data_IF_181864598149
#
_entry.id   IF_181864598149
#
_cell.length_a   1.000
_cell.length_b   1.000
_cell.length_c   1.000
_cell.angle_alpha   90.00
_cell.angle_beta   90.00
_cell.angle_gamma   90.00
#
_symmetry.space_group_name_H-M   'P 1'
#
loop_
_entity.id
_entity.type
_entity.pdbx_description
1 polymer ?
#
# COMPACT_ATOMS: atom_id res chain seq x y z
N UNK A 1 17.04 -57.83 38.12
CA UNK A 1 16.72 -57.34 37.02
C UNK A 1 16.24 -56.22 36.16
N UNK A 2 17.05 -55.46 35.45
CA UNK A 2 17.18 -54.05 35.18
C UNK A 2 16.40 -53.81 33.82
N UNK A 3 15.67 -53.12 33.91
CA UNK A 3 14.20 -52.99 32.74
C UNK A 3 15.07 -51.75 31.74
N UNK A 4 15.68 -51.48 30.73
CA UNK A 4 16.27 -50.61 30.23
C UNK A 4 15.20 -50.36 28.70
N UNK A 5 14.03 -49.07 29.12
CA UNK A 5 13.15 -48.52 28.45
C UNK A 5 14.17 -47.63 26.85
N UNK A 6 13.92 -48.10 26.10
CA UNK A 6 14.73 -47.18 24.80
C UNK A 6 13.69 -46.14 24.55
N UNK A 7 13.75 -45.46 24.64
CA UNK A 7 13.29 -43.94 23.82
C UNK A 7 13.14 -44.04 22.25
N UNK A 8 12.45 -43.88 21.26
CA UNK A 8 12.32 -43.55 19.89
C UNK A 8 11.79 -41.68 19.96
N UNK A 9 13.29 -41.65 19.98
CA UNK A 9 13.39 -39.82 19.12
C UNK A 9 13.07 -40.04 17.86
N UNK A 10 11.87 -39.93 17.20
CA UNK A 10 11.97 -39.82 15.97
C UNK A 10 12.29 -38.29 15.80
N UNK A 11 13.61 -37.70 15.44
CA UNK A 11 14.10 -36.73 14.65
C UNK A 11 13.20 -36.28 13.24
N UNK A 12 12.56 -35.76 13.33
CA UNK A 12 11.66 -35.42 12.03
C UNK A 12 13.15 -34.68 11.18
N UNK A 13 13.21 -35.20 9.73
CA UNK A 13 14.13 -34.97 8.98
C UNK A 13 14.29 -33.30 8.35
N UNK A 14 15.56 -32.90 8.34
CA UNK A 14 15.74 -31.60 8.35
C UNK A 14 15.09 -30.99 6.79
N UNK A 15 14.27 -29.89 6.51
CA UNK A 15 13.69 -29.45 5.38
C UNK A 15 14.83 -29.11 4.41
N UNK A 16 14.47 -29.72 2.83
CA UNK A 16 15.59 -29.51 2.10
C UNK A 16 15.74 -27.84 2.02
N UNK A 17 17.20 -27.88 1.52
CA UNK A 17 17.26 -26.18 1.38
C UNK A 17 16.87 -25.87 0.33
N UNK A 18 15.97 -24.48 0.56
CA UNK A 18 15.32 -23.64 -0.89
C UNK A 18 16.28 -23.87 -1.98
N UNK A 19 15.76 -24.35 -2.99
CA UNK A 19 16.64 -24.85 -4.43
C UNK A 19 16.59 -22.93 -5.18
N UNK A 20 17.47 -23.05 -5.62
CA UNK A 20 17.85 -21.73 -6.74
C UNK A 20 16.25 -21.30 -7.90
N UNK A 21 16.20 -20.28 -8.33
CA UNK A 21 15.59 -20.15 -9.22
C UNK A 21 16.20 -21.72 -10.52
N UNK A 22 14.65 -21.68 -11.42
CA UNK A 22 15.16 -22.27 -12.54
C UNK A 22 15.98 -21.66 -13.54
N UNK A 23 16.57 -22.04 -14.50
CA UNK A 23 17.72 -21.78 -15.57
C UNK A 23 16.61 -20.02 -16.70
N UNK A 24 17.11 -19.52 -16.82
CA UNK A 24 15.90 -18.29 -17.48
C UNK A 24 14.39 -18.10 -17.00
N UNK A 25 14.44 -18.62 -15.80
CA UNK A 25 13.43 -17.54 -14.64
C UNK A 25 13.63 -16.76 -13.64
N UNK A 26 13.15 -15.72 -13.70
CA UNK A 26 13.38 -14.44 -12.71
C UNK A 26 11.86 -13.99 -12.91
N UNK A 27 11.95 -13.48 -11.31
CA UNK A 27 11.14 -12.30 -10.95
C UNK A 27 11.27 -10.97 -10.69
N UNK A 28 10.46 -9.87 -10.88
CA UNK A 28 10.67 -8.60 -10.24
C UNK A 28 9.38 -8.47 -10.00
N UNK A 29 9.40 -6.97 -8.70
CA UNK A 29 8.08 -6.25 -8.24
C UNK A 29 7.09 -5.84 -9.05
N UNK A 30 6.36 -5.52 -8.98
CA UNK A 30 5.13 -4.77 -9.95
C UNK A 30 4.16 -3.80 -8.89
N UNK A 31 3.44 -2.79 -9.07
CA UNK A 31 2.21 -2.67 -8.73
C UNK A 31 1.49 -1.73 -9.26
N UNK A 32 0.07 -1.98 -9.79
CA UNK A 32 -0.83 -1.19 -10.42
C UNK A 32 -1.95 -0.90 -9.68
N UNK A 33 -2.23 0.95 -10.00
CA UNK A 33 -2.71 1.79 -9.39
C UNK A 33 -4.14 1.01 -8.73
N UNK A 34 -4.33 -0.18 -9.21
CA UNK A 34 -5.88 -1.28 -8.79
C UNK A 34 -5.47 -2.06 -7.12
N UNK A 35 -3.98 -1.74 -7.19
CA UNK A 35 -3.53 -2.82 -5.96
C UNK A 35 -2.92 -2.33 -5.02
N UNK A 36 -2.61 -0.74 -5.24
CA UNK A 36 -2.07 0.34 -4.28
C UNK A 36 -3.33 0.34 -2.97
N UNK A 37 -4.60 0.59 -3.30
CA UNK A 37 -5.85 0.53 -2.16
C UNK A 37 -5.97 -1.09 -1.65
N UNK A 38 -5.95 -1.79 -2.43
CA UNK A 38 -5.95 -3.39 -1.69
C UNK A 38 -4.91 -3.87 -1.32
N UNK A 39 -3.71 -3.00 -0.87
CA UNK A 39 -2.58 -3.35 -0.06
C UNK A 39 -2.00 -4.73 -1.16
N UNK A 40 -1.88 -4.69 -2.05
CA UNK A 40 -1.08 -6.18 -3.48
C UNK A 40 -0.34 -5.30 -4.32
N UNK A 41 0.73 -6.16 -4.47
CA UNK A 41 1.61 -5.85 -5.46
C UNK A 41 1.79 -7.51 -6.35
N UNK A 42 2.31 -7.09 -7.55
CA UNK A 42 2.80 -8.21 -8.78
C UNK A 42 4.07 -8.66 -8.32
N UNK A 43 4.11 -10.10 -8.26
CA UNK A 43 5.10 -10.93 -8.90
C UNK A 43 5.01 -11.22 -10.34
N UNK A 44 5.91 -10.44 -11.29
CA UNK A 44 6.14 -10.13 -12.29
C UNK A 44 7.41 -11.26 -12.60
N UNK A 45 6.93 -12.10 -13.40
CA UNK A 45 7.44 -13.83 -13.58
C UNK A 45 7.75 -13.35 -15.11
N UNK A 46 9.36 -13.75 -15.12
CA UNK A 46 9.71 -14.10 -16.73
C UNK A 46 10.37 -15.60 -16.87
N UNK A 47 9.60 -15.40 -18.35
CA UNK A 47 10.36 -17.22 -18.49
C UNK A 47 10.83 -17.17 -19.72
N UNK A 48 12.29 -17.41 -20.06
CA UNK A 48 13.05 -17.13 -20.96
C UNK A 48 12.86 -18.57 -21.86
N UNK A 49 12.13 -19.91 -21.38
CA UNK A 49 12.94 -20.86 -21.58
C UNK A 49 11.29 -21.76 -22.48
N UNK A 50 11.01 -22.33 -23.09
CA UNK A 50 10.26 -23.14 -24.13
C UNK A 50 9.19 -24.22 -23.09
N UNK A 51 9.85 -24.73 -21.96
CA UNK A 51 9.15 -25.03 -20.69
C UNK A 51 8.16 -24.63 -20.28
N UNK A 52 6.98 -24.46 -20.23
CA UNK A 52 6.38 -23.46 -19.25
C UNK A 52 6.66 -24.10 -17.70
N UNK A 53 6.68 -23.22 -16.68
CA UNK A 53 6.83 -23.16 -15.32
C UNK A 53 5.30 -22.86 -14.39
N UNK A 54 5.00 -24.00 -13.68
CA UNK A 54 3.95 -24.05 -12.83
C UNK A 54 4.36 -23.17 -11.58
N UNK A 55 3.47 -22.46 -11.31
CA UNK A 55 3.57 -21.65 -9.64
C UNK A 55 2.39 -21.95 -8.96
N UNK A 56 2.30 -22.95 -8.42
CA UNK A 56 0.96 -23.05 -6.97
C UNK A 56 1.16 -22.16 -6.39
N UNK A 57 2.00 -21.46 -5.47
CA UNK A 57 1.57 -20.45 -4.86
C UNK A 57 3.06 -19.42 -4.72
N UNK A 58 2.81 -18.13 -4.29
CA UNK A 58 3.67 -17.59 -4.53
C UNK A 58 3.68 -16.15 -2.76
N UNK A 59 4.82 -16.09 -2.43
CA UNK A 59 4.72 -15.19 -1.42
C UNK A 59 6.00 -14.04 -1.08
N UNK A 60 5.95 -12.48 -0.83
CA UNK A 60 6.91 -12.16 -0.77
C UNK A 60 7.13 -12.08 1.12
N UNK A 61 8.69 -12.67 1.17
CA UNK A 61 9.34 -12.54 2.64
C UNK A 61 10.82 -11.77 2.73
N UNK A 62 10.71 -10.36 3.64
CA UNK A 62 11.20 -9.75 3.81
C UNK A 62 10.75 -8.69 5.02
N UNK A 63 12.13 -8.74 5.86
CA UNK A 63 12.07 -7.95 7.32
C UNK A 63 11.65 -7.03 7.37
N UNK A 64 11.24 -6.34 6.44
CA UNK A 64 10.52 -4.76 6.35
C UNK A 64 9.35 -5.12 6.22
N UNK A 65 8.69 -6.02 6.05
CA UNK A 65 7.22 -5.98 6.02
C UNK A 65 6.64 -7.27 7.00
N UNK A 66 5.95 -7.16 7.48
CA UNK A 66 4.88 -8.47 7.94
C UNK A 66 4.54 -9.57 7.41
N UNK A 67 5.31 -10.68 7.09
CA UNK A 67 5.08 -11.93 6.01
C UNK A 67 3.20 -11.95 6.36
N UNK A 68 2.77 -12.19 5.20
CA UNK A 68 1.57 -12.99 5.09
C UNK A 68 1.62 -13.99 4.52
N UNK A 69 0.39 -14.68 4.46
CA UNK A 69 0.37 -16.13 3.62
C UNK A 69 0.47 -16.43 2.41
N UNK A 70 1.47 -17.30 2.02
CA UNK A 70 1.34 -17.60 0.21
C UNK A 70 0.47 -17.26 -0.52
N UNK A 71 0.01 -16.70 -1.64
CA UNK A 71 -1.23 -16.56 -2.24
C UNK A 71 -1.01 -17.69 -3.47
N UNK A 72 -2.48 -18.57 -3.66
CA UNK A 72 -2.80 -19.26 -4.87
C UNK A 72 -2.21 -18.59 -5.96
N UNK A 73 -1.51 -19.24 -6.48
CA UNK A 73 -1.30 -18.29 -7.69
C UNK A 73 -2.26 -19.51 -9.19
N UNK A 74 -2.08 -21.10 -9.00
CA UNK A 74 -2.19 -22.38 -9.79
C UNK A 74 -2.08 -21.87 -11.14
N UNK A 75 -0.77 -21.17 -11.89
CA UNK A 75 -0.88 -21.10 -12.74
C UNK A 75 0.61 -21.47 -13.75
N UNK A 76 0.37 -21.95 -15.51
CA UNK A 76 1.46 -22.68 -16.12
C UNK A 76 1.95 -21.73 -16.92
N UNK A 77 2.77 -20.69 -16.75
CA UNK A 77 3.92 -20.13 -17.46
C UNK A 77 4.78 -20.26 -18.48
N UNK A 78 4.20 -19.79 -19.72
CA UNK A 78 4.94 -20.25 -20.74
C UNK A 78 5.59 -19.58 -21.00
N UNK A 79 6.86 -19.23 -21.97
CA UNK A 79 7.92 -18.43 -22.88
C UNK A 79 7.15 -17.19 -22.19
N UNK A 80 7.57 -16.02 -21.65
CA UNK A 80 6.70 -14.83 -21.78
C UNK A 80 7.94 -13.73 -20.83
N UNK A 81 8.21 -12.65 -21.70
CA UNK A 81 8.91 -11.35 -21.06
C UNK A 81 8.41 -10.85 -19.42
N UNK A 82 6.60 -10.95 -19.87
CA UNK A 82 6.20 -10.66 -18.43
C UNK A 82 5.06 -11.58 -18.07
N UNK A 83 4.54 -12.02 -16.80
CA UNK A 83 3.29 -12.50 -16.51
C UNK A 83 3.36 -12.52 -14.79
N UNK A 84 1.97 -11.57 -14.73
CA UNK A 84 2.00 -10.65 -12.96
C UNK A 84 0.98 -12.28 -12.23
N UNK A 85 1.54 -12.16 -11.37
CA UNK A 85 0.96 -12.75 -10.07
C UNK A 85 0.63 -11.96 -9.08
N UNK A 86 -0.57 -11.55 -8.83
CA UNK A 86 -0.74 -10.56 -7.68
C UNK A 86 -0.91 -11.31 -6.06
N UNK A 87 -0.36 -10.87 -5.71
CA UNK A 87 -0.15 -11.34 -4.20
C UNK A 87 -0.48 -10.11 -3.06
N UNK A 88 -1.04 -10.63 -1.77
CA UNK A 88 -0.93 -9.75 -1.16
C UNK A 88 0.43 -9.26 -0.38
N UNK A 89 0.78 -8.13 0.56
CA UNK A 89 2.21 -8.18 1.35
C UNK A 89 1.18 -7.69 2.55
N UNK A 90 2.27 -7.95 3.22
CA UNK A 90 1.98 -7.73 5.21
C UNK A 90 2.23 -6.00 5.30
N UNK A 91 2.00 -5.49 6.37
CA UNK A 91 1.69 -3.83 7.02
C UNK A 91 3.62 -3.96 6.88
N UNK A 92 4.04 -2.78 6.73
CA UNK A 92 5.54 -2.16 6.73
C UNK A 92 5.94 -2.21 8.69
N UNK A 93 7.24 -2.96 9.19
CA UNK A 93 7.59 -2.63 9.96
C UNK A 93 8.23 -1.63 10.14
N UNK A 94 7.38 -0.19 10.79
CA UNK A 94 7.73 0.30 11.26
C UNK A 94 8.17 1.21 12.62
N UNK A 95 9.30 2.24 13.04
CA UNK A 95 9.74 2.09 14.28
C UNK A 95 9.24 3.86 14.58
N UNK A 96 9.45 4.20 15.98
CA UNK A 96 8.76 5.92 16.53
C UNK A 96 9.78 6.37 16.01
N UNK A 97 11.36 6.02 15.98
CA UNK A 97 12.51 6.71 16.10
C UNK A 97 12.60 6.85 14.15
N UNK A 98 11.53 6.80 13.51
CA UNK A 98 11.72 7.13 12.11
C UNK A 98 12.48 6.48 11.53
N UNK A 99 12.11 6.85 9.66
CA UNK A 99 12.10 5.39 8.27
C UNK A 99 13.22 4.90 9.11
N UNK A 100 12.48 3.56 9.04
CA UNK A 100 13.64 2.37 8.97
C UNK A 100 14.78 2.03 7.39
N UNK A 101 15.44 1.61 7.61
CA UNK A 101 16.05 0.92 6.22
C UNK A 101 15.64 -0.10 5.73
N UNK A 102 15.33 0.07 4.27
CA UNK A 102 14.98 -1.46 3.31
C UNK A 102 15.85 -2.19 3.86
N UNK A 103 15.45 -3.88 4.32
CA UNK A 103 15.89 -4.95 4.36
C UNK A 103 15.58 -5.89 2.78
N UNK A 104 17.32 -6.79 2.71
CA UNK A 104 16.78 -7.49 1.47
C UNK A 104 15.72 -7.95 1.34
N UNK A 105 14.81 -8.60 0.35
CA UNK A 105 13.00 -9.09 -0.05
C UNK A 105 13.74 -10.67 -1.23
N UNK A 106 13.17 -11.44 -0.61
CA UNK A 106 13.00 -12.45 -1.71
C UNK A 106 11.75 -12.70 -2.04
N UNK A 107 11.20 -13.17 -2.95
CA UNK A 107 10.12 -14.00 -3.30
C UNK A 107 9.88 -15.51 -3.08
N UNK A 108 9.24 -16.21 -2.59
CA UNK A 108 9.17 -17.47 -2.22
C UNK A 108 8.02 -17.96 -2.52
N UNK A 109 8.09 -19.27 -3.61
CA UNK A 109 7.52 -19.79 -4.71
C UNK A 109 7.44 -21.39 -4.60
N UNK A 110 6.34 -22.03 -4.04
CA UNK A 110 5.84 -23.50 -4.78
C UNK A 110 5.97 -23.85 -6.48
N UNK A 111 6.81 -24.08 -7.29
CA UNK A 111 6.69 -24.64 -8.38
C UNK A 111 7.50 -25.63 -9.12
N UNK A 112 6.93 -26.17 -10.68
CA UNK A 112 7.76 -27.18 -11.27
C UNK A 112 7.90 -26.86 -12.66
N UNK A 113 8.41 -26.95 -13.15
CA UNK A 113 9.25 -27.26 -14.62
C UNK A 113 8.65 -28.52 -15.38
N UNK A 114 8.00 -28.09 -16.24
CA UNK A 114 7.65 -29.07 -17.01
C UNK A 114 6.71 -30.33 -16.22
N UNK A 115 7.15 -31.79 -16.57
CA UNK A 115 7.07 -32.70 -15.19
C UNK A 115 8.02 -32.96 -13.89
N UNK A 116 8.42 -31.66 -13.65
CA UNK A 116 9.24 -32.18 -12.61
C UNK A 116 8.29 -32.05 -11.14
N UNK A 117 8.97 -32.81 -9.65
CA UNK A 117 7.97 -32.50 -8.69
C UNK A 117 7.96 -31.08 -8.42
N UNK A 118 6.93 -30.68 -7.51
CA UNK A 118 6.72 -29.51 -7.05
C UNK A 118 7.84 -29.15 -5.89
N UNK A 119 8.45 -28.21 -6.39
CA UNK A 119 9.64 -27.70 -5.24
C UNK A 119 9.56 -26.00 -4.56
N UNK A 120 9.85 -25.99 -3.41
CA UNK A 120 10.10 -24.56 -3.30
C UNK A 120 11.24 -24.03 -3.82
N UNK A 121 11.11 -22.61 -4.19
CA UNK A 121 12.33 -21.77 -5.08
C UNK A 121 12.01 -20.57 -4.24
N UNK A 122 13.55 -20.03 -3.78
CA UNK A 122 13.20 -18.43 -3.17
C UNK A 122 14.36 -17.99 -4.45
N UNK A 123 13.56 -16.51 -4.93
CA UNK A 123 13.95 -15.64 -6.03
C UNK A 123 14.39 -14.55 -4.95
N UNK A 124 15.79 -14.16 -4.92
CA UNK A 124 16.65 -13.06 -4.88
C UNK A 124 16.31 -11.98 -5.46
N UNK A 125 15.55 -10.69 -4.45
CA UNK A 125 15.25 -9.37 -5.74
C UNK A 125 16.06 -8.52 -5.37
N UNK A 126 15.96 -7.68 -6.37
CA UNK A 126 17.40 -6.31 -6.10
C UNK A 126 17.36 -5.71 -4.87
N UNK A 127 18.52 -5.41 -4.06
CA UNK A 127 18.70 -4.72 -3.16
C UNK A 127 18.95 -3.62 -3.33
N UNK A 128 18.66 -2.40 -2.86
CA UNK A 128 17.23 -1.87 -2.60
C UNK A 128 16.62 -1.86 -4.05
N UNK A 129 15.16 -2.22 -3.78
CA UNK A 129 14.21 -2.71 -4.47
C UNK A 129 13.34 -1.64 -4.34
N UNK A 130 13.10 -0.83 -5.86
CA UNK A 130 12.60 0.56 -5.69
C UNK A 130 11.03 0.60 -5.41
N UNK A 131 10.08 -0.32 -5.17
CA UNK A 131 9.10 -0.56 -5.17
C UNK A 131 8.64 -0.68 -3.70
N UNK A 132 9.81 -1.62 -2.82
CA UNK A 132 9.59 -1.74 -1.65
C UNK A 132 10.10 -0.64 -0.93
N UNK A 133 11.04 0.42 -1.17
CA UNK A 133 11.74 1.37 -0.57
C UNK A 133 10.65 2.40 -0.60
N UNK A 134 10.06 2.42 -2.10
CA UNK A 134 8.70 3.63 -1.90
C UNK A 134 7.22 3.15 -0.93
N UNK A 135 7.23 2.04 -0.75
CA UNK A 135 5.90 0.94 -0.12
C UNK A 135 6.33 1.47 1.92
N UNK A 136 7.82 1.26 2.33
CA UNK A 136 7.99 0.87 3.27
C UNK A 136 8.63 2.64 3.93
N UNK A 137 8.80 3.48 2.89
CA UNK A 137 8.65 5.25 3.20
C UNK A 137 8.10 5.60 3.42
N UNK A 138 6.14 5.18 2.59
CA UNK A 138 4.89 5.79 2.21
C UNK A 138 3.90 5.30 3.79
N UNK A 139 4.06 3.93 3.71
CA UNK A 139 3.67 3.55 5.32
C UNK A 139 4.31 3.66 6.28
N UNK A 140 5.45 4.04 6.64
CA UNK A 140 5.88 4.35 7.39
C UNK A 140 6.03 5.81 8.20
N UNK A 141 5.96 6.82 6.76
CA UNK A 141 5.73 8.41 7.18
C UNK A 141 4.20 8.44 7.48
N UNK A 142 3.72 7.47 6.98
CA UNK A 142 1.93 7.86 7.62
C UNK A 142 2.07 7.17 9.35
N UNK A 143 2.76 6.11 9.22
CA UNK A 143 2.62 5.94 11.05
C UNK A 143 3.06 6.82 11.66
N UNK A 144 4.04 7.54 11.09
CA UNK A 144 4.81 8.43 12.11
C UNK A 144 3.77 9.87 12.49
N UNK A 145 3.31 10.12 11.53
CA UNK A 145 2.42 11.38 11.49
C UNK A 145 1.04 10.77 12.16
N UNK A 146 0.37 9.66 12.19
CA UNK A 146 -0.67 9.14 12.74
C UNK A 146 -0.24 9.25 14.27
N UNK A 147 0.91 8.72 14.57
CA UNK A 147 1.53 8.91 16.20
C UNK A 147 1.15 10.30 16.61
N UNK A 148 1.41 11.40 15.68
CA UNK A 148 1.30 12.82 16.19
C UNK A 148 -0.26 13.28 16.38
N UNK A 149 -0.72 12.48 15.07
CA UNK A 149 -2.31 13.31 14.98
C UNK A 149 -3.26 12.33 14.36
N UNK A 150 -4.63 12.88 14.19
CA UNK A 150 -5.19 11.56 13.69
C UNK A 150 -5.84 12.86 12.71
N UNK A 151 -6.11 12.85 11.26
CA UNK A 151 -6.60 13.53 10.40
C UNK A 151 -7.79 13.16 9.70
N UNK A 152 -9.18 13.42 9.64
CA UNK A 152 -10.40 13.12 9.45
C UNK A 152 -11.23 14.33 8.67
N UNK A 153 -12.38 13.43 7.86
CA UNK A 153 -12.95 14.58 7.18
C UNK A 153 -14.34 14.80 8.26
N UNK A 154 -14.11 16.20 7.97
CA UNK A 154 -15.59 16.58 9.33
C UNK A 154 -17.15 16.39 9.04
N UNK A 155 -17.88 16.11 9.92
CA UNK A 155 -19.42 15.78 9.68
C UNK A 155 -20.22 16.48 8.50
N UNK A 156 -20.28 17.58 9.02
CA UNK A 156 -20.97 18.68 8.23
C UNK A 156 -20.28 18.96 6.77
N UNK A 157 -20.58 18.83 5.44
CA UNK A 157 -20.63 19.78 4.15
C UNK A 157 -22.01 19.99 3.45
N UNK A 158 -21.68 21.16 2.79
CA UNK A 158 -22.66 21.71 2.27
C UNK A 158 -22.34 21.88 0.97
N UNK A 159 -23.03 21.64 -0.30
CA UNK A 159 -23.09 21.97 -1.99
C UNK A 159 -23.34 23.25 -1.84
N UNK A 160 -22.80 24.36 -2.50
CA UNK A 160 -23.29 24.87 -3.38
C UNK A 160 -23.05 25.70 -4.41
N UNK A 161 -23.81 25.22 -5.81
CA UNK A 161 -23.14 25.16 -7.14
C UNK A 161 -22.11 24.60 -7.07
N UNK A 162 -21.48 24.60 -7.86
CA UNK A 162 -20.17 23.45 -8.37
C UNK A 162 -19.19 22.96 -7.10
N UNK A 163 -19.28 23.58 -6.05
CA UNK A 163 -18.81 23.26 -4.70
C UNK A 163 -18.60 22.79 -4.01
N UNK A 164 -18.16 21.82 -3.19
CA UNK A 164 -18.75 21.04 -1.84
C UNK A 164 -17.75 21.21 -0.62
N UNK A 165 -18.42 21.95 0.31
CA UNK A 165 -17.64 22.56 1.30
C UNK A 165 -17.80 22.13 2.55
N UNK A 166 -16.63 22.10 3.46
CA UNK A 166 -16.51 21.22 4.63
C UNK A 166 -15.45 21.45 5.60
N UNK A 167 -15.08 20.34 6.56
CA UNK A 167 -13.76 20.63 6.81
C UNK A 167 -12.23 19.28 6.73
N UNK A 168 -11.38 19.53 7.02
CA UNK A 168 -10.39 18.77 7.78
C UNK A 168 -10.30 18.68 8.78
N UNK A 169 -10.23 17.49 9.98
CA UNK A 169 -9.90 17.89 11.61
C UNK A 169 -9.08 17.34 12.14
N UNK A 170 -7.96 18.05 12.38
CA UNK A 170 -6.76 17.82 12.90
C UNK A 170 -7.18 17.69 14.64
N UNK A 171 -6.61 16.25 14.93
CA UNK A 171 -6.99 16.11 16.46
C UNK A 171 -5.76 15.08 16.67
N UNK A 172 -4.94 16.12 17.63
CA UNK A 172 -3.87 15.78 18.90
C UNK A 172 -3.71 14.23 19.27
N UNK A 173 -2.68 13.36 19.13
CA UNK A 173 -2.53 12.49 19.75
C UNK A 173 -0.99 11.94 20.84
N UNK A 174 -0.29 12.57 19.89
CA UNK A 174 1.16 12.73 20.63
C UNK A 174 1.65 14.41 20.80
N UNK A 175 2.84 14.37 21.62
CA UNK A 175 3.76 15.98 21.59
C UNK A 175 4.01 16.07 20.40
N UNK A 176 4.66 17.15 20.49
CA UNK A 176 5.45 18.13 19.45
C UNK A 176 4.20 19.08 18.12
N UNK A 177 4.68 19.93 18.14
CA UNK A 177 4.01 20.73 16.85
C UNK A 177 3.88 19.93 15.92
N UNK A 178 2.94 20.10 14.98
CA UNK A 178 2.23 19.98 13.96
C UNK A 178 1.76 20.62 12.71
N UNK A 179 2.45 20.37 11.76
CA UNK A 179 2.29 21.70 10.35
C UNK A 179 1.42 21.01 9.68
N UNK A 180 0.88 21.08 8.86
CA UNK A 180 0.37 20.62 7.75
C UNK A 180 0.33 21.92 6.61
N UNK A 181 1.49 21.03 5.82
CA UNK A 181 1.86 21.92 4.41
C UNK A 181 0.77 22.29 3.63
N UNK A 182 -0.20 21.16 2.92
CA UNK A 182 -0.94 21.12 1.93
C UNK A 182 -1.61 19.73 2.18
N UNK A 183 -2.95 20.12 1.11
CA UNK A 183 -3.65 18.57 0.49
C UNK A 183 -3.91 18.86 -0.68
N UNK A 184 -3.18 17.77 -1.42
CA UNK A 184 -3.38 17.01 -3.04
C UNK A 184 -4.69 16.91 -3.07
N UNK A 185 -4.98 17.30 -4.45
CA UNK A 185 -6.34 16.97 -5.47
C UNK A 185 -6.29 15.32 -5.58
N UNK A 186 -7.14 14.63 -6.06
CA UNK A 186 -6.93 13.36 -6.87
C UNK A 186 -7.61 13.75 -8.10
N UNK A 187 -7.39 12.65 -9.35
CA UNK A 187 -8.03 12.78 -10.37
C UNK A 187 -9.39 13.07 -10.37
N UNK A 188 -10.51 12.87 -9.36
CA UNK A 188 -11.55 13.11 -9.55
C UNK A 188 -11.87 14.51 -8.68
N UNK A 189 -10.93 14.81 -8.08
CA UNK A 189 -11.69 16.23 -6.92
C UNK A 189 -10.31 16.99 -6.76
N UNK A 190 -9.86 18.55 -7.28
CA UNK A 190 -9.54 19.66 -6.96
C UNK A 190 -9.55 19.76 -5.55
N UNK A 191 -8.85 20.28 -4.70
CA UNK A 191 -8.93 20.63 -3.32
C UNK A 191 -8.27 21.90 -3.87
N UNK A 192 -8.87 22.95 -2.67
CA UNK A 192 -8.97 24.51 -2.33
C UNK A 192 -8.76 24.63 -0.77
N UNK A 193 -8.21 25.62 -0.50
CA UNK A 193 -8.26 26.13 1.16
C UNK A 193 -7.86 27.30 1.42
N UNK A 194 -8.04 27.81 2.24
CA UNK A 194 -7.82 29.52 2.14
C UNK A 194 -5.97 29.43 2.73
N UNK A 195 -5.11 30.16 1.77
CA UNK A 195 -3.98 30.92 2.37
C UNK A 195 -3.05 29.91 1.27
N UNK A 196 -1.73 29.62 1.91
CA UNK A 196 -0.38 29.61 1.46
C UNK A 196 0.00 27.66 2.35
N UNK A 197 -0.66 27.15 3.06
CA UNK A 197 -0.68 26.55 3.82
C UNK A 197 -2.27 26.14 4.43
N UNK A 198 -2.40 24.68 4.71
CA UNK A 198 -3.71 23.94 5.68
C UNK A 198 -3.25 24.61 7.53
N UNK A 199 -2.05 24.77 7.73
CA UNK A 199 -2.06 25.48 8.79
C UNK A 199 -1.20 24.72 10.05
N UNK A 200 -0.96 24.73 11.13
CA UNK A 200 -0.19 24.54 12.30
C UNK A 200 -1.07 23.98 13.27
N UNK A 201 -0.93 22.68 14.20
CA UNK A 201 -1.37 22.61 15.64
C UNK A 201 -0.45 22.98 16.46
N UNK A 202 -0.41 23.54 17.51
CA UNK A 202 0.54 23.91 18.21
C UNK A 202 0.92 22.78 19.38
N UNK A 203 1.87 22.75 19.90
CA UNK A 203 2.43 21.84 20.94
C UNK A 203 0.60 22.14 22.34
N UNK A 204 -0.05 23.01 22.48
CA UNK A 204 -0.71 23.24 23.35
C UNK A 204 -1.90 22.93 23.01
N UNK A 205 -2.25 22.74 21.43
CA UNK A 205 -3.54 22.82 21.32
C UNK A 205 -3.89 21.64 21.02
N UNK A 206 -5.52 21.19 20.97
CA UNK A 206 -5.77 19.84 20.95
C UNK A 206 -6.51 19.51 19.73
N UNK A 207 -6.90 20.51 18.65
CA UNK A 207 -7.69 20.25 17.68
C UNK A 207 -7.20 21.48 16.79
N UNK A 208 -7.28 21.33 15.42
CA UNK A 208 -7.14 22.30 14.75
C UNK A 208 -8.21 21.96 13.33
N UNK A 209 -9.12 22.89 12.67
CA UNK A 209 -10.39 23.05 11.51
C UNK A 209 -10.01 23.69 10.48
N UNK A 210 -10.02 23.34 9.45
CA UNK A 210 -9.37 23.21 8.48
C UNK A 210 -10.21 23.66 7.19
N UNK A 211 -11.19 24.23 6.74
CA UNK A 211 -12.05 24.61 5.81
C UNK A 211 -10.94 24.39 4.83
N UNK A 212 -12.02 23.47 3.82
CA UNK A 212 -11.56 23.17 2.80
C UNK A 212 -12.90 22.88 1.64
N UNK A 213 -12.18 23.01 0.33
CA UNK A 213 -13.30 22.83 -0.86
C UNK A 213 -13.24 21.76 -1.82
N UNK A 214 -14.12 21.67 -2.14
CA UNK A 214 -13.53 20.22 -3.29
C UNK A 214 -14.33 20.67 -4.05
N UNK A 215 -13.99 20.39 -5.64
CA UNK A 215 -14.89 20.58 -7.03
C UNK A 215 -14.38 19.29 -7.53
N UNK A 216 -15.04 18.58 -8.87
CA UNK A 216 -14.54 18.04 -9.57
C UNK A 216 -13.12 18.29 -10.84
N UNK A 217 -12.39 17.66 -10.91
CA UNK A 217 -11.43 17.90 -11.20
C UNK A 217 -11.12 17.17 -12.92
N UNK A 218 -12.48 16.61 -13.21
CA UNK A 218 -12.58 16.27 -14.39
C UNK A 218 -14.24 15.87 -14.60
N UNK A 219 -14.46 16.04 -15.46
CA UNK A 219 -15.88 15.82 -16.11
C UNK A 219 -16.18 15.02 -17.39
N UNK A 220 -15.39 14.23 -17.37
CA UNK A 220 -15.66 12.64 -18.40
C UNK A 220 -16.17 11.46 -18.00
N UNK A 221 -16.40 10.49 -18.84
CA UNK A 221 -16.93 9.26 -18.32
C UNK A 221 -15.73 7.78 -17.95
N UNK A 222 -14.62 8.58 -19.18
CA UNK A 222 -13.41 8.00 -18.25
C UNK A 222 -12.73 7.98 -16.76
N UNK A 223 -13.05 9.28 -16.36
CA UNK A 223 -12.32 9.73 -15.29
C UNK A 223 -13.12 8.98 -14.08
N UNK A 224 -14.82 8.92 -14.23
CA UNK A 224 -15.41 8.22 -12.94
C UNK A 224 -15.44 6.81 -13.56
N UNK A 225 -15.61 6.24 -14.33
CA UNK A 225 -15.52 4.78 -15.00
C UNK A 225 -14.19 4.57 -14.20
N UNK A 226 -12.94 4.88 -14.36
CA UNK A 226 -11.64 4.15 -13.69
C UNK A 226 -11.43 4.69 -12.23
N UNK A 227 -12.46 4.93 -11.47
CA UNK A 227 -12.11 5.68 -10.38
C UNK A 227 -11.53 4.35 -9.18
N UNK A 228 -10.15 4.17 -9.15
CA UNK A 228 -9.11 3.53 -8.07
C UNK A 228 -8.72 4.31 -7.19
N UNK A 229 -8.75 5.51 -7.38
CA UNK A 229 -8.14 6.02 -6.16
C UNK A 229 -9.10 7.52 -5.84
N UNK A 230 -9.85 7.66 -6.03
CA UNK A 230 -10.69 8.99 -6.04
C UNK A 230 -10.81 9.63 -5.10
N UNK A 231 -10.71 8.74 -3.77
CA UNK A 231 -10.48 9.73 -2.26
C UNK A 231 -9.85 9.17 -1.51
N UNK A 232 -8.29 9.41 -2.19
CA UNK A 232 -7.17 9.29 -1.37
C UNK A 232 -6.47 10.58 -1.55
N UNK A 233 -6.57 11.72 -0.71
CA UNK A 233 -6.39 12.62 -0.91
C UNK A 233 -4.97 12.81 0.29
N UNK A 234 -3.76 13.34 -0.48
CA UNK A 234 -2.42 13.13 0.08
C UNK A 234 -2.35 14.65 1.08
N UNK A 235 -2.24 14.66 2.10
CA UNK A 235 -2.03 15.82 3.46
C UNK A 235 -0.15 15.29 3.86
N UNK A 236 0.33 16.80 3.19
CA UNK A 236 1.86 16.76 3.81
C UNK A 236 1.75 17.71 4.85
N UNK A 237 2.56 17.03 5.81
CA UNK A 237 2.84 17.05 7.82
C UNK A 237 4.34 16.94 7.91
N UNK A 238 4.74 17.70 8.73
CA UNK A 238 5.71 17.58 9.26
C UNK A 238 5.90 17.87 11.15
N UNK A 239 6.53 17.18 11.73
CA UNK A 239 6.48 17.24 13.22
C UNK A 239 7.72 18.00 13.80
N UNK A 240 7.44 18.70 14.68
CA UNK A 240 8.57 19.48 15.50
C UNK A 240 9.24 20.15 14.35
N UNK A 241 9.22 20.78 12.78
CA UNK A 241 9.58 21.14 12.26
C UNK A 241 10.56 20.25 11.17
N UNK A 242 10.65 18.95 11.64
CA UNK A 242 11.66 17.68 10.98
C UNK A 242 10.91 17.94 9.30
N UNK A 243 11.21 16.90 8.82
CA UNK A 243 11.13 16.27 7.50
C UNK A 243 9.12 16.06 6.64
N UNK A 244 9.13 16.33 6.25
CA UNK A 244 7.76 16.87 5.91
C UNK A 244 7.70 15.28 5.37
N UNK A 245 6.63 14.79 5.61
CA UNK A 245 5.62 13.60 5.30
C UNK A 245 4.46 13.51 4.75
N UNK A 246 4.19 12.42 3.88
CA UNK A 246 2.18 12.59 3.47
C UNK A 246 2.31 11.15 4.24
N UNK A 247 0.81 11.62 4.56
CA UNK A 247 -0.32 10.89 4.60
C UNK A 247 -1.71 10.80 4.07
N UNK A 248 -1.87 9.71 3.58
CA UNK A 248 -3.65 9.66 2.54
C UNK A 248 -4.33 9.76 3.81
N UNK A 249 -5.57 10.74 3.30
CA UNK A 249 -6.87 10.63 4.23
C UNK A 249 -7.86 10.24 3.41
N UNK A 250 -9.13 9.88 3.51
CA UNK A 250 -10.03 9.19 2.77
C UNK A 250 -11.08 9.85 3.47
N UNK A 251 -12.76 10.31 2.72
CA UNK A 251 -13.50 10.30 3.58
C UNK A 251 -14.49 9.21 3.75
N UNK A 252 -14.85 9.23 5.15
CA UNK A 252 -15.91 8.16 5.65
C UNK A 252 -16.64 8.25 4.05
N UNK A 253 -17.35 6.74 3.63
CA UNK A 253 -18.13 6.10 3.17
C UNK A 253 -19.34 6.83 2.35
N UNK A 254 -19.74 6.94 4.01
CA UNK A 254 -21.01 8.57 3.66
C UNK A 254 -20.76 9.30 2.91
N UNK A 255 -19.90 9.92 3.55
CA UNK A 255 -19.50 11.26 2.45
C UNK A 255 -18.49 11.19 1.13
N UNK A 256 -18.18 9.85 0.87
CA UNK A 256 -17.69 9.68 -0.45
C UNK A 256 -18.74 9.49 -1.50
N UNK A 257 -20.12 8.61 -0.82
CA UNK A 257 -21.31 8.96 -1.72
C UNK A 257 -21.97 9.82 -2.28
N UNK A 258 -21.74 10.97 -1.23
CA UNK A 258 -22.32 12.61 -1.24
C UNK A 258 -21.30 13.00 -2.09
N UNK A 259 -20.28 12.66 -2.19
CA UNK A 259 -19.09 13.21 -3.55
C UNK A 259 -19.37 12.96 -4.49
N UNK A 260 -19.47 11.87 -4.83
CA UNK A 260 -19.78 11.19 -6.05
C UNK A 260 -21.47 11.74 -6.34
N UNK A 261 -22.15 11.67 -5.54
CA UNK A 261 -23.66 12.60 -6.05
C UNK A 261 -23.56 13.65 -6.60
N UNK A 262 -22.55 14.47 -5.75
CA UNK A 262 -22.31 15.84 -6.22
C UNK A 262 -21.57 15.65 -7.52
N UNK A 263 -20.41 15.37 -7.44
CA UNK A 263 -19.83 15.00 -8.96
C UNK A 263 -20.36 15.04 -10.27
N UNK A 264 -21.64 13.65 -10.05
CA UNK A 264 -22.55 13.51 -11.28
C UNK A 264 -23.38 14.59 -11.63
N UNK A 265 -23.65 15.15 -10.68
CA UNK A 265 -24.91 16.58 -10.78
C UNK A 265 -24.13 18.02 -11.31
N UNK A 266 -22.73 18.27 -10.56
CA UNK A 266 -21.71 19.17 -10.88
C UNK A 266 -20.99 19.26 -12.39
N UNK A 267 -21.14 17.88 -13.22
CA UNK A 267 -20.82 17.51 -13.95
C UNK A 267 -21.70 17.43 -15.13
N UNK A 268 -22.79 18.03 -14.62
CA UNK A 268 -24.31 17.00 -15.37
C UNK A 268 -24.47 15.84 -16.21
N UNK A 269 -23.72 14.71 -15.51
CA UNK A 269 -23.99 13.26 -15.68
C UNK A 269 -25.48 13.31 -14.93
N UNK A 270 -26.22 12.43 -16.17
CA UNK A 270 -27.59 12.30 -15.34
C UNK A 270 -29.38 13.40 -15.76
N UNK A 271 -28.91 13.90 -16.56
CA UNK A 271 -30.01 14.62 -17.27
C UNK A 271 -30.56 13.56 -18.26
#
# INVERSE_FOLDING_TARGET
MVALLAGCGSSEPPAPAPSGPPDGVSVTLGQWRSDEPAHRLQVAVRNTRDTPVYFADVQLVTPSFRTVPASRAGAAIGRTERTDLPIPYGAARCSSGGLPQLRPATVVAHLRVGSEPLREVTFDLPHPDPLLARLLRDECSEYLVRQAVSITFGQEWTESGKVMRGELIVTRRGAGAVKLAAMGGTTHYNVAYDGRSLGALPSAEQRLEIPVELTPARCDGHAFGEAKKAFQFPVRASIDGGEERVIVVAPPKPLQDRLIGFAFRACGFGR
#
